data_IF_139685271272
#
_entry.id   IF_139685271272
#
_cell.length_a   1.000
_cell.length_b   1.000
_cell.length_c   1.000
_cell.angle_alpha   90.00
_cell.angle_beta   90.00
_cell.angle_gamma   90.00
#
_symmetry.space_group_name_H-M   'P 1'
#
loop_
_entity.id
_entity.type
_entity.pdbx_description
1 polymer ?
#
# COMPACT_ATOMS: atom_id res chain seq x y z
N UNK A 1 -15.31 -7.40 -9.37
CA UNK A 1 -15.38 -8.60 -7.96
C UNK A 1 -16.90 -8.03 -7.31
N UNK A 2 -17.28 -7.09 -7.57
CA UNK A 2 -19.19 -6.73 -7.05
C UNK A 2 -19.91 -7.31 -8.34
N UNK A 3 -19.85 -7.58 -9.24
CA UNK A 3 -20.79 -7.92 -10.39
C UNK A 3 -21.23 -9.05 -10.45
N UNK A 4 -21.07 -10.39 -9.57
CA UNK A 4 -21.32 -11.81 -9.65
C UNK A 4 -20.96 -12.21 -10.41
N UNK A 5 -19.82 -12.07 -11.13
CA UNK A 5 -18.49 -12.51 -11.93
C UNK A 5 -18.68 -14.12 -11.01
N UNK A 6 -18.68 -15.61 -11.67
CA UNK A 6 -17.88 -16.76 -11.49
C UNK A 6 -16.18 -16.71 -10.73
N UNK A 7 -16.30 -17.27 -9.79
CA UNK A 7 -14.92 -17.33 -8.66
C UNK A 7 -14.69 -15.67 -8.11
N UNK A 8 -15.46 -15.04 -7.88
CA UNK A 8 -15.33 -13.80 -7.37
C UNK A 8 -14.42 -13.81 -6.16
N UNK A 9 -15.01 -14.91 -5.63
CA UNK A 9 -14.07 -14.95 -3.92
C UNK A 9 -12.81 -15.92 -4.31
N UNK A 10 -12.69 -15.88 -5.41
CA UNK A 10 -11.13 -16.90 -5.63
C UNK A 10 -10.22 -15.76 -6.14
N UNK A 11 -11.03 -14.36 -7.03
CA UNK A 11 -10.07 -13.64 -7.27
C UNK A 11 -9.76 -12.43 -5.55
N UNK A 12 -10.63 -12.36 -5.18
CA UNK A 12 -10.70 -12.06 -3.32
C UNK A 12 -9.47 -12.67 -2.86
N UNK A 13 -9.37 -13.70 -2.79
CA UNK A 13 -8.51 -14.72 -2.22
C UNK A 13 -7.38 -14.33 -2.77
N UNK A 14 -7.26 -14.58 -4.11
CA UNK A 14 -5.60 -14.57 -4.74
C UNK A 14 -5.32 -12.71 -4.11
N UNK A 15 -5.69 -11.72 -4.10
CA UNK A 15 -5.63 -10.51 -3.91
C UNK A 15 -5.42 -10.02 -2.69
N UNK A 16 -5.81 -10.91 -1.90
CA UNK A 16 -6.07 -11.07 -0.09
C UNK A 16 -4.68 -11.84 0.28
N UNK A 17 -4.26 -12.72 -0.46
CA UNK A 17 -3.16 -13.51 0.25
C UNK A 17 -1.64 -12.38 0.53
N UNK A 18 -0.74 -12.11 -0.63
CA UNK A 18 0.04 -11.32 -0.33
C UNK A 18 -0.09 -10.28 1.00
N UNK A 19 -0.87 -10.35 1.30
CA UNK A 19 -0.96 -8.94 2.53
C UNK A 19 -1.15 -10.06 3.91
N UNK A 20 -1.45 -11.48 3.84
CA UNK A 20 -1.23 -12.27 4.99
C UNK A 20 0.63 -13.00 5.50
N UNK A 21 1.37 -12.51 4.44
CA UNK A 21 2.92 -12.77 4.43
C UNK A 21 3.36 -12.17 4.82
N UNK A 22 3.98 -11.94 5.81
CA UNK A 22 4.85 -11.33 6.45
C UNK A 22 6.08 -10.69 6.04
N UNK A 23 6.45 -9.38 6.24
CA UNK A 23 7.31 -8.50 5.17
C UNK A 23 8.05 -9.16 5.12
N UNK A 24 9.25 -9.43 6.00
CA UNK A 24 10.16 -10.34 6.31
C UNK A 24 10.36 -11.52 5.28
N UNK A 25 9.75 -12.41 5.24
CA UNK A 25 9.46 -13.49 4.17
C UNK A 25 9.21 -13.20 2.46
N UNK A 26 8.24 -11.68 2.47
CA UNK A 26 7.98 -11.24 1.55
C UNK A 26 9.26 -10.59 0.81
N UNK A 27 9.89 -9.97 1.48
CA UNK A 27 11.14 -9.33 1.11
C UNK A 27 12.33 -10.06 0.40
N UNK A 28 12.51 -11.01 1.43
CA UNK A 28 13.50 -12.25 0.66
C UNK A 28 13.05 -13.11 -0.48
N UNK A 29 11.68 -13.44 -0.59
CA UNK A 29 10.76 -13.98 -1.83
C UNK A 29 11.38 -12.81 -3.23
N UNK A 30 10.89 -11.70 -3.02
CA UNK A 30 11.15 -10.56 -4.27
C UNK A 30 12.33 -10.64 -4.22
N UNK A 31 13.27 -9.91 -3.68
CA UNK A 31 14.80 -10.28 -3.75
C UNK A 31 15.39 -11.44 -3.97
N UNK A 32 14.95 -12.67 -3.90
CA UNK A 32 15.04 -13.49 -5.14
C UNK A 32 14.81 -13.26 -6.10
N UNK A 33 13.49 -13.13 -6.55
CA UNK A 33 12.92 -12.49 -7.72
C UNK A 33 13.40 -11.44 -8.60
N UNK A 34 13.80 -10.44 -8.05
CA UNK A 34 14.36 -8.88 -8.45
C UNK A 34 16.20 -9.82 -8.86
N UNK A 35 16.92 -10.36 -8.31
CA UNK A 35 18.33 -10.42 -8.48
C UNK A 35 18.57 -11.79 -9.35
N UNK A 36 17.76 -12.65 -9.52
CA UNK A 36 17.95 -13.87 -10.20
C UNK A 36 16.91 -13.95 -11.58
N UNK A 37 15.28 -13.78 -11.10
CA UNK A 37 14.51 -14.42 -12.15
C UNK A 37 14.06 -13.31 -13.36
N UNK A 38 13.79 -12.33 -13.15
CA UNK A 38 14.35 -10.81 -13.75
C UNK A 38 15.44 -10.77 -14.55
N UNK A 39 16.58 -11.06 -14.16
CA UNK A 39 17.97 -11.16 -14.29
C UNK A 39 17.94 -12.22 -15.62
N UNK A 40 17.92 -13.00 -15.83
CA UNK A 40 17.99 -14.21 -15.66
C UNK A 40 16.63 -14.12 -17.31
N UNK A 41 15.64 -14.12 -17.21
CA UNK A 41 14.30 -13.12 -17.99
C UNK A 41 15.10 -12.24 -19.09
N UNK A 42 15.56 -11.41 -18.57
CA UNK A 42 16.04 -10.44 -19.38
C UNK A 42 17.40 -10.54 -19.83
N UNK A 43 18.34 -11.16 -19.76
CA UNK A 43 19.08 -11.79 -20.25
C UNK A 43 19.35 -12.73 -21.62
N UNK A 44 18.28 -13.31 -21.22
CA UNK A 44 17.55 -14.56 -22.24
C UNK A 44 16.75 -13.68 -23.57
N UNK A 45 16.18 -12.56 -23.09
CA UNK A 45 15.42 -11.71 -24.05
C UNK A 45 16.47 -11.09 -24.72
N UNK A 46 17.19 -10.35 -24.37
CA UNK A 46 18.43 -9.19 -24.89
C UNK A 46 20.01 -9.74 -25.25
N UNK A 47 20.12 -10.87 -24.91
CA UNK A 47 21.43 -11.63 -25.03
C UNK A 47 22.56 -10.23 -24.04
N UNK A 48 22.43 -9.71 -23.31
CA UNK A 48 23.38 -8.87 -22.97
C UNK A 48 22.99 -9.15 -21.18
N UNK A 49 24.67 -8.94 -20.51
CA UNK A 49 24.06 -8.84 -19.30
C UNK A 49 23.61 -7.89 -18.49
N UNK A 50 22.42 -8.27 -17.58
CA UNK A 50 21.46 -7.31 -17.25
C UNK A 50 21.91 -7.22 -15.58
N UNK A 51 22.34 -6.19 -14.91
CA UNK A 51 22.05 -6.00 -13.50
C UNK A 51 20.94 -5.69 -12.97
N UNK A 52 21.12 -6.55 -11.48
CA UNK A 52 19.44 -6.39 -10.56
C UNK A 52 18.81 -4.85 -10.81
N UNK A 53 17.60 -4.59 -10.95
CA UNK A 53 16.89 -3.69 -10.55
C UNK A 53 17.08 -3.00 -8.92
N UNK A 54 17.73 -4.09 -8.08
CA UNK A 54 17.86 -3.99 -6.66
C UNK A 54 19.63 -2.91 -6.20
N UNK A 55 20.57 -3.27 -7.92
CA UNK A 55 21.72 -2.23 -8.03
C UNK A 55 21.79 -0.25 -7.75
N UNK A 56 20.73 -0.37 -8.29
CA UNK A 56 20.37 1.29 -7.98
C UNK A 56 19.54 1.72 -7.50
N UNK A 57 19.46 2.75 -7.01
CA UNK A 57 18.61 3.45 -5.61
C UNK A 57 17.56 3.38 -6.32
N UNK A 58 17.23 4.04 -7.64
CA UNK A 58 15.98 4.39 -7.62
C UNK A 58 15.05 3.51 -8.15
N UNK A 59 15.80 1.85 -8.46
CA UNK A 59 15.73 0.39 -8.84
C UNK A 59 15.32 0.21 -7.06
N UNK A 60 15.92 -0.07 -6.40
CA UNK A 60 15.88 -0.24 -5.11
C UNK A 60 14.12 0.22 -4.53
N UNK A 61 13.97 1.39 -4.80
CA UNK A 61 12.79 2.19 -4.60
C UNK A 61 11.90 1.60 -4.84
N UNK A 62 11.57 1.79 -6.43
CA UNK A 62 10.97 1.67 -7.12
C UNK A 62 10.62 -0.19 -6.54
N UNK A 63 11.67 -1.06 -6.48
CA UNK A 63 10.81 -2.54 -5.98
C UNK A 63 10.19 -2.23 -4.59
N UNK A 64 10.63 -1.24 -3.62
CA UNK A 64 10.13 -1.57 -2.31
C UNK A 64 8.14 -1.08 -2.54
N UNK A 65 8.44 0.22 -3.79
CA UNK A 65 7.21 0.41 -3.58
C UNK A 65 6.24 -0.47 -4.88
N UNK A 66 6.38 -1.51 -5.66
CA UNK A 66 6.41 -2.33 -6.10
C UNK A 66 5.66 -3.45 -5.08
N UNK A 67 6.71 -3.77 -4.66
CA UNK A 67 6.21 -4.68 -3.41
C UNK A 67 5.14 -4.10 -2.42
N UNK A 68 5.17 -3.35 -1.93
CA UNK A 68 4.33 -2.70 -0.93
C UNK A 68 3.07 -2.33 -1.58
N UNK A 69 3.04 -1.57 -2.87
CA UNK A 69 1.31 -1.57 -3.71
C UNK A 69 0.96 -3.24 -3.92
N UNK A 70 2.33 -4.13 -4.21
CA UNK A 70 0.88 -5.53 -4.18
C UNK A 70 0.23 -6.24 -2.83
N UNK A 71 1.17 -6.29 -1.83
CA UNK A 71 1.24 -6.83 -0.43
C UNK A 71 -0.22 -6.13 -0.12
N UNK A 72 -0.44 -4.72 0.10
CA UNK A 72 -1.72 -4.10 0.52
C UNK A 72 -2.43 -4.04 -0.30
N UNK A 73 -2.72 -3.80 -1.82
CA UNK A 73 -3.26 -3.88 -2.86
C UNK A 73 -4.93 -4.42 -2.93
N UNK A 74 -4.74 -5.81 -2.50
CA UNK A 74 -5.80 -6.53 -1.85
C UNK A 74 -6.52 -5.74 -0.33
N UNK A 75 -6.06 -6.15 0.50
CA UNK A 75 -6.28 -5.10 2.29
C UNK A 75 -7.54 -3.73 1.32
N UNK A 76 -6.81 -3.10 0.75
CA UNK A 76 -7.37 -1.82 0.17
C UNK A 76 -8.69 -2.07 -0.55
N UNK A 77 -8.15 -3.32 -1.31
CA UNK A 77 -9.61 -3.77 -2.65
C UNK A 77 -10.55 -3.96 -1.08
N UNK A 78 -10.91 -4.81 -0.14
CA UNK A 78 -12.06 -5.67 0.38
C UNK A 78 -12.43 -4.08 1.20
N UNK A 79 -11.12 -3.06 1.77
CA UNK A 79 -12.52 -2.17 1.98
C UNK A 79 -13.32 -1.32 1.23
N UNK A 80 -12.48 -0.97 -0.10
CA UNK A 80 -13.70 -0.55 -0.80
C UNK A 80 -14.54 -1.22 -1.27
N UNK A 81 -14.41 -2.69 -1.29
CA UNK A 81 -15.40 -3.65 -1.60
C UNK A 81 -16.75 -3.69 -0.57
N UNK A 82 -16.39 -3.59 0.86
CA UNK A 82 -17.24 -3.16 1.88
C UNK A 82 -18.24 -1.99 1.91
N UNK A 83 -17.52 -0.59 1.39
CA UNK A 83 -17.97 0.64 0.88
C UNK A 83 -18.63 0.21 0.03
N UNK A 84 -18.13 0.03 -1.42
CA UNK A 84 -19.51 -0.25 -2.24
C UNK A 84 -20.70 -1.17 -1.72
N UNK A 85 -20.69 -1.95 -1.07
CA UNK A 85 -21.64 -3.46 -0.58
C UNK A 85 -22.30 -2.38 0.62
N UNK A 86 -22.29 -1.51 1.27
CA UNK A 86 -23.00 -0.03 2.31
C UNK A 86 -23.46 0.74 1.45
N UNK A 87 -23.69 1.13 0.67
CA UNK A 87 -24.60 1.69 -0.25
C UNK A 87 -25.87 1.06 -0.54
N UNK A 88 -26.95 1.64 0.15
CA UNK A 88 -28.19 0.83 -0.30
C UNK A 88 -28.02 0.77 -1.88
N UNK A 89 -29.04 -0.10 -1.87
CA UNK A 89 -29.83 -0.53 -3.50
C UNK A 89 -30.27 0.29 -3.96
N UNK A 90 -31.71 0.62 -3.11
CA UNK A 90 -32.71 1.41 -3.37
C UNK A 90 -32.72 2.92 -4.46
N UNK A 91 -31.02 3.66 -3.46
CA UNK A 91 -30.13 4.73 -3.61
C UNK A 91 -29.99 4.37 -4.83
N UNK A 92 -29.60 3.21 -5.49
CA UNK A 92 -28.55 3.09 -7.09
C UNK A 92 -30.04 3.23 -8.40
N UNK A 93 -31.19 2.67 -7.52
CA UNK A 93 -32.18 2.07 -8.68
C UNK A 93 -33.16 3.51 -8.68
N UNK A 94 -33.47 4.28 -7.51
CA UNK A 94 -34.18 5.75 -7.54
C UNK A 94 -32.83 6.38 -8.82
N UNK A 95 -31.77 6.84 -8.69
CA UNK A 95 -30.92 7.36 -9.23
C UNK A 95 -31.04 6.60 -11.22
N UNK A 96 -31.34 5.44 -11.25
CA UNK A 96 -31.87 4.90 -12.84
C UNK A 96 -33.35 5.62 -13.13
N UNK A 97 -33.95 5.59 -12.40
CA UNK A 97 -35.51 5.71 -12.32
C UNK A 97 -35.54 7.75 -12.68
N UNK A 98 -34.18 8.28 -12.17
CA UNK A 98 -34.22 9.28 -12.50
C UNK A 98 -33.17 9.75 -13.88
N UNK A 99 -33.08 8.84 -14.74
CA UNK A 99 -32.42 8.72 -16.08
C UNK A 99 -30.99 8.64 -15.92
N UNK A 100 -30.55 8.59 -14.59
CA UNK A 100 -28.67 7.91 -14.85
C UNK A 100 -28.76 6.73 -15.34
N UNK A 101 -27.83 6.80 -16.08
CA UNK A 101 -27.23 5.07 -16.49
C UNK A 101 -26.22 4.92 -15.37
N UNK A 102 -25.62 3.43 -15.39
CA UNK A 102 -25.08 2.79 -14.68
C UNK A 102 -23.87 3.89 -14.41
N UNK A 103 -22.95 4.05 -14.99
CA UNK A 103 -21.96 4.97 -14.85
C UNK A 103 -22.19 6.39 -14.20
N UNK A 104 -22.99 6.78 -14.31
CA UNK A 104 -23.77 8.46 -13.62
C UNK A 104 -23.90 7.82 -12.39
N UNK A 105 -24.84 6.85 -12.49
CA UNK A 105 -25.26 6.39 -10.90
C UNK A 105 -23.92 6.60 -9.95
N UNK A 106 -23.12 5.38 -10.68
CA UNK A 106 -21.88 5.47 -10.12
C UNK A 106 -21.01 6.38 -9.69
N UNK A 107 -20.99 7.54 -10.30
CA UNK A 107 -20.03 8.91 -9.95
C UNK A 107 -20.72 9.88 -9.14
N UNK A 108 -22.24 10.25 -9.53
CA UNK A 108 -22.78 10.78 -8.79
C UNK A 108 -23.27 9.87 -7.21
N UNK A 109 -23.64 9.17 -7.40
CA UNK A 109 -25.03 8.25 -5.99
C UNK A 109 -23.58 7.58 -5.18
N UNK A 110 -22.65 6.75 -6.15
CA UNK A 110 -22.15 5.67 -5.35
C UNK A 110 -20.65 6.00 -4.95
N UNK A 111 -20.30 6.09 -5.42
CA UNK A 111 -18.43 6.90 -5.38
C UNK A 111 -19.20 8.27 -3.92
N UNK A 112 -19.96 9.01 -3.91
CA UNK A 112 -20.23 10.18 -3.18
C UNK A 112 -20.51 9.51 -1.64
N UNK A 113 -21.17 8.70 -1.74
CA UNK A 113 -21.19 7.67 -0.40
C UNK A 113 -20.26 6.77 -0.31
N UNK A 114 -19.26 6.09 -0.53
CA UNK A 114 -18.52 5.85 -0.46
C UNK A 114 -17.03 6.32 0.55
N UNK A 115 -17.32 7.74 0.83
CA UNK A 115 -16.42 8.47 1.19
C UNK A 115 -15.50 8.23 1.98
N UNK A 116 -16.19 7.45 2.83
CA UNK A 116 -15.78 6.50 4.34
C UNK A 116 -14.87 5.87 3.99
N UNK A 117 -14.94 5.19 3.32
CA UNK A 117 -13.83 3.91 2.56
C UNK A 117 -12.66 4.48 2.08
N UNK A 118 -12.54 5.41 1.22
CA UNK A 118 -11.85 6.58 0.67
C UNK A 118 -10.83 7.14 1.80
N UNK A 119 -11.59 7.90 2.52
CA UNK A 119 -10.67 8.42 4.06
C UNK A 119 -9.71 7.29 4.98
N UNK A 120 -10.77 6.22 4.95
CA UNK A 120 -9.81 4.92 5.60
C UNK A 120 -8.59 4.43 4.92
N UNK A 121 -8.95 4.07 3.65
CA UNK A 121 -7.46 3.92 2.78
C UNK A 121 -6.58 5.14 2.63
N UNK A 122 -7.01 6.23 2.52
CA UNK A 122 -5.87 7.26 2.63
C UNK A 122 -5.30 6.57 3.68
N UNK A 123 -5.93 7.21 4.89
CA UNK A 123 -5.24 6.93 6.02
C UNK A 123 -4.29 5.25 6.55
N UNK A 124 -5.09 4.69 6.24
CA UNK A 124 -4.26 3.35 6.13
C UNK A 124 -3.27 3.15 5.42
N UNK A 125 -2.92 3.71 3.77
CA UNK A 125 -1.80 3.65 3.22
C UNK A 125 -0.92 4.70 3.95
N UNK A 126 -0.78 5.70 4.39
CA UNK A 126 -0.28 6.70 4.30
C UNK A 126 0.28 6.58 5.87
N UNK A 127 0.00 6.44 6.70
CA UNK A 127 0.51 5.41 7.84
C UNK A 127 1.33 4.44 7.78
N UNK A 128 0.85 3.44 6.73
CA UNK A 128 1.75 2.60 6.28
C UNK A 128 3.27 2.88 5.87
N UNK A 129 3.29 3.96 4.86
CA UNK A 129 4.31 4.22 4.41
C UNK A 129 5.44 5.05 5.62
N UNK A 130 5.01 5.35 6.27
CA UNK A 130 5.76 5.81 7.79
C UNK A 130 6.38 4.54 8.34
N UNK A 131 5.61 3.75 8.67
CA UNK A 131 6.04 2.21 9.55
C UNK A 131 6.62 1.42 8.55
N UNK A 132 6.81 1.52 7.43
CA UNK A 132 7.37 -0.10 6.67
C UNK A 132 8.69 0.17 6.92
N UNK A 133 9.24 -1.34 8.12
CA UNK A 133 10.42 -1.91 8.72
C UNK A 133 10.51 -3.15 7.41
N UNK A 134 9.82 -4.16 8.22
CA UNK A 134 10.16 -5.36 7.87
C UNK A 134 10.59 -5.82 6.22
N UNK A 135 9.50 -5.10 5.25
CA UNK A 135 9.86 -5.39 3.73
C UNK A 135 11.51 -4.44 3.25
N UNK A 136 11.94 -3.26 4.26
CA UNK A 136 12.83 -2.80 3.60
C UNK A 136 13.88 -3.49 4.23
N UNK A 137 13.83 -3.88 5.11
CA UNK A 137 15.07 -4.81 6.00
C UNK A 137 15.12 -5.79 5.45
N UNK A 138 14.03 -6.84 4.44
CA UNK A 138 14.85 -7.92 4.68
C UNK A 138 14.37 -7.83 2.71
N UNK A 139 14.47 -6.93 1.80
CA UNK A 139 14.35 -6.66 0.53
C UNK A 139 15.75 -5.59 0.09
N UNK A 140 15.98 -4.50 0.61
CA UNK A 140 16.78 -3.52 0.41
C UNK A 140 17.93 -3.72 1.50
N UNK A 141 17.41 -3.96 2.28
CA UNK A 141 18.54 -3.05 3.65
C UNK A 141 19.40 -1.90 3.61
N UNK A 142 18.07 -1.09 3.15
CA UNK A 142 18.77 0.20 2.75
C UNK A 142 19.86 0.28 1.41
N UNK A 143 20.42 -0.54 1.32
CA UNK A 143 21.27 -1.01 -0.50
C UNK A 143 20.58 -0.45 -1.49
N UNK A 144 21.51 0.20 -2.22
CA UNK A 144 22.64 0.66 -2.72
C UNK A 144 22.73 2.34 -1.71
N UNK A 145 23.92 2.39 -1.06
CA UNK A 145 24.22 3.59 -0.68
C UNK A 145 23.41 4.56 0.47
N UNK A 146 22.79 3.20 1.24
CA UNK A 146 21.83 3.76 2.22
C UNK A 146 20.03 4.47 2.11
N UNK A 147 20.73 4.56 0.03
CA UNK A 147 19.60 5.72 -0.25
C UNK A 147 18.26 4.79 -0.55
N UNK A 148 18.09 3.83 -0.19
CA UNK A 148 16.62 2.61 0.14
C UNK A 148 15.97 2.93 1.99
N UNK A 149 16.91 3.43 2.75
CA UNK A 149 16.31 3.57 4.05
C UNK A 149 15.12 4.64 4.25
N UNK A 150 14.25 3.60 4.90
CA UNK A 150 12.40 4.45 5.20
C UNK A 150 12.73 4.30 6.56
N UNK A 151 11.71 5.44 7.14
CA UNK A 151 11.89 6.32 8.34
C UNK A 151 11.79 5.32 9.33
N UNK A 152 10.98 4.39 9.75
CA UNK A 152 11.19 3.46 10.33
C UNK A 152 12.25 2.27 10.70
N UNK A 153 13.29 2.31 9.27
CA UNK A 153 14.71 1.74 9.40
C UNK A 153 15.22 2.59 9.82
N UNK A 154 15.81 3.79 9.35
CA UNK A 154 16.14 4.97 10.10
C UNK A 154 16.53 4.92 11.60
N UNK A 155 15.21 4.85 12.01
CA UNK A 155 14.94 5.24 13.48
C UNK A 155 15.55 4.05 14.19
N UNK A 156 15.48 2.88 13.20
CA UNK A 156 15.76 1.41 13.98
C UNK A 156 17.38 1.04 14.24
N UNK A 157 18.01 1.81 12.84
CA UNK A 157 19.28 1.92 12.43
C UNK A 157 19.86 2.68 13.72
N UNK A 158 19.47 4.08 14.19
CA UNK A 158 19.96 5.06 15.00
C UNK A 158 20.11 3.65 16.47
N UNK A 159 18.93 3.94 16.75
CA UNK A 159 18.97 3.50 18.25
C UNK A 159 19.48 2.01 18.47
N UNK A 160 19.36 0.68 17.51
CA UNK A 160 20.20 -0.74 17.71
C UNK A 160 20.94 -1.17 16.96
N UNK A 161 21.96 -0.42 15.73
CA UNK A 161 22.98 -0.36 15.08
C UNK A 161 23.84 0.55 15.54
N UNK A 162 23.49 1.53 15.93
CA UNK A 162 24.88 2.70 15.79
C UNK A 162 24.59 3.04 17.70
N UNK A 163 23.83 2.05 18.43
CA UNK A 163 23.74 2.25 19.83
C UNK A 163 23.27 3.72 20.09
N UNK A 164 23.25 4.27 19.09
CA UNK A 164 22.95 5.83 19.81
C UNK A 164 20.92 5.97 20.34
N UNK A 165 20.78 5.33 21.44
CA UNK A 165 19.29 5.03 22.46
C UNK A 165 18.66 6.78 22.16
N UNK A 166 19.30 7.41 22.45
CA UNK A 166 18.82 8.91 22.61
C UNK A 166 18.30 9.90 21.34
N UNK A 167 19.13 9.54 20.43
CA UNK A 167 19.09 10.07 19.11
C UNK A 167 17.66 9.23 18.54
N UNK A 168 18.08 8.01 18.46
CA UNK A 168 16.66 6.91 17.80
C UNK A 168 15.60 7.06 18.75
N UNK A 169 15.63 7.31 20.10
CA UNK A 169 14.57 7.51 20.49
C UNK A 169 13.66 9.19 20.68
N UNK A 170 14.33 9.62 20.22
CA UNK A 170 13.83 11.41 19.49
C UNK A 170 13.52 10.81 18.57
N UNK A 171 13.95 10.52 17.34
CA UNK A 171 13.41 10.20 15.99
C UNK A 171 12.24 9.56 16.23
N UNK A 172 12.10 8.37 16.56
CA UNK A 172 10.78 7.65 17.32
C UNK A 172 9.66 8.69 17.57
N UNK A 173 9.88 9.34 18.51
CA UNK A 173 8.98 10.29 19.17
C UNK A 173 8.73 11.61 17.69
N UNK A 174 9.28 11.63 17.16
CA UNK A 174 9.06 12.56 16.03
C UNK A 174 8.57 12.12 15.02
N UNK A 175 9.15 10.92 14.77
CA UNK A 175 7.87 9.86 13.60
C UNK A 175 6.42 9.52 13.97
N UNK A 176 6.51 9.64 15.41
CA UNK A 176 5.02 9.48 15.87
C UNK A 176 4.20 10.42 15.81
N UNK A 177 4.85 11.69 16.35
CA UNK A 177 4.12 12.50 16.29
C UNK A 177 3.55 13.00 14.67
N UNK A 178 4.40 13.08 13.66
CA UNK A 178 3.85 13.16 12.77
C UNK A 178 2.95 12.08 11.92
N UNK A 179 2.87 11.10 12.21
CA UNK A 179 1.72 10.30 11.79
C UNK A 179 0.62 10.42 12.59
N UNK A 180 0.49 10.67 14.16
CA UNK A 180 -0.45 11.49 14.69
C UNK A 180 -1.21 12.60 14.45
N UNK A 181 -0.34 13.66 13.74
CA UNK A 181 -0.81 14.83 13.32
C UNK A 181 -1.55 14.64 11.52
N UNK A 182 -0.97 13.52 10.65
CA UNK A 182 -1.58 13.32 9.75
C UNK A 182 -2.71 12.87 9.84
N UNK A 183 -2.74 11.39 10.61
CA UNK A 183 -4.07 10.99 11.02
C UNK A 183 -5.16 11.71 11.47
N UNK A 184 -5.04 12.36 12.68
CA UNK A 184 -5.75 13.56 13.08
C UNK A 184 -6.29 14.27 12.22
N UNK A 185 -5.54 15.00 11.48
CA UNK A 185 -5.93 16.01 10.05
C UNK A 185 -6.87 14.79 9.20
N UNK A 186 -6.33 13.68 8.90
CA UNK A 186 -7.09 13.05 7.92
C UNK A 186 -8.43 12.52 8.43
N UNK A 187 -8.78 12.37 9.76
CA UNK A 187 -9.81 12.07 9.97
C UNK A 187 -11.11 13.36 10.45
N UNK A 188 -10.43 14.66 10.38
CA UNK A 188 -11.12 15.90 10.80
C UNK A 188 -12.07 16.31 9.88
N UNK A 189 -10.52 16.35 8.61
CA UNK A 189 -11.33 16.13 6.95
C UNK A 189 -12.06 15.04 6.20
N UNK A 190 -11.88 14.13 6.96
CA UNK A 190 -13.32 12.87 6.72
C UNK A 190 -14.39 13.38 7.04
N UNK A 191 -14.23 13.10 8.64
CA UNK A 191 -15.76 13.62 9.00
C UNK A 191 -16.90 15.38 8.48
N UNK A 192 -15.49 16.14 8.14
CA UNK A 192 -16.43 17.50 7.69
C UNK A 192 -16.95 16.86 6.30
N UNK A 193 -17.31 15.90 5.74
CA UNK A 193 -17.68 15.75 4.25
C UNK A 193 -18.99 14.76 4.30
N UNK A 194 -18.62 14.07 5.73
CA UNK A 194 -20.04 12.68 5.93
C UNK A 194 -21.14 14.06 6.89
N UNK A 195 -20.95 15.50 6.65
CA UNK A 195 -22.15 15.74 7.66
C UNK A 195 -22.48 17.10 6.57
N UNK A 196 -21.97 17.25 5.46
CA UNK A 196 -22.52 17.80 4.53
C UNK A 196 -23.44 17.12 3.35
#
# INVERSE_FOLDING_TARGET
>A
VTSGIKGQNFFRAGFFIPNLIGGIVLGYVWKFVFNRAFVAIAEAATQTDHASLLSTPNGAMFCLILVSVWQYAGYMMLIYVAGFMSVDQSLKEAAMIDGCNKGKAMWHVVIPLMRSSFVQCIFLSTTRCFMVYDLNLSLTKGEPFNQSVLAAMHVYNQAFVYKNYGTGQAEALVLFIVCAVIGMLQVYFGKKGEVA
#
